data_IF_345439994028
#
_entry.id   IF_345439994028
#
_cell.length_a   1.000
_cell.length_b   1.000
_cell.length_c   1.000
_cell.angle_alpha   90.00
_cell.angle_beta   90.00
_cell.angle_gamma   90.00
#
_symmetry.space_group_name_H-M   'P 1'
#
loop_
_entity.id
_entity.type
_entity.pdbx_description
1 polymer ?
#
# COMPACT_ATOMS: atom_id res chain seq x y z
N UNK A 1 -14.25 -1.02 -13.21
CA UNK A 1 -12.67 -1.05 -12.34
C UNK A 1 -13.22 -2.80 -11.49
N UNK A 2 -11.82 -3.76 -11.47
CA UNK A 2 -11.74 -4.82 -10.58
C UNK A 2 -11.13 -4.95 -9.49
N UNK A 3 -11.22 -4.28 -8.66
CA UNK A 3 -10.30 -4.05 -7.48
C UNK A 3 -9.88 -5.60 -6.73
N UNK A 4 -10.90 -6.36 -6.90
CA UNK A 4 -10.60 -8.11 -6.56
C UNK A 4 -9.79 -8.44 -6.69
N UNK A 5 -9.16 -7.76 -8.54
CA UNK A 5 -8.53 -8.40 -9.32
C UNK A 5 -6.80 -7.95 -8.87
N UNK A 6 -7.33 -5.94 -8.58
CA UNK A 6 -5.79 -5.81 -8.07
C UNK A 6 -5.51 -6.29 -7.18
N UNK A 7 -6.12 -6.59 -5.66
CA UNK A 7 -5.74 -6.74 -4.73
C UNK A 7 -4.96 -8.17 -4.47
N UNK A 8 -5.59 -9.40 -5.21
CA UNK A 8 -5.39 -11.02 -5.69
C UNK A 8 -4.19 -10.58 -6.50
N UNK A 9 -3.74 -9.62 -7.16
CA UNK A 9 -2.73 -9.77 -8.00
C UNK A 9 -1.40 -9.33 -7.01
N UNK A 10 -1.47 -8.10 -6.09
CA UNK A 10 -0.68 -8.04 -5.04
C UNK A 10 -0.61 -9.00 -3.80
N UNK A 11 -1.36 -9.48 -3.71
CA UNK A 11 -1.30 -11.12 -2.78
C UNK A 11 -0.30 -11.98 -3.47
N UNK A 12 -0.55 -12.16 -5.04
CA UNK A 12 -0.04 -12.79 -5.48
C UNK A 12 1.43 -12.77 -5.50
N UNK A 13 2.06 -11.39 -5.96
CA UNK A 13 3.22 -11.00 -5.68
C UNK A 13 4.20 -10.89 -4.13
N UNK A 14 3.15 -10.63 -3.36
CA UNK A 14 3.47 -11.15 -1.98
C UNK A 14 3.88 -12.60 -1.39
N UNK A 15 3.46 -13.47 -1.85
CA UNK A 15 3.16 -14.96 -1.87
C UNK A 15 4.86 -15.07 -2.14
N UNK A 16 5.32 -15.07 -3.04
CA UNK A 16 6.21 -15.36 -4.05
C UNK A 16 7.71 -14.26 -3.87
N UNK A 17 7.58 -12.70 -3.55
CA UNK A 17 8.31 -12.10 -3.16
C UNK A 17 9.13 -12.06 -1.63
N UNK A 18 9.94 -12.63 -1.63
CA UNK A 18 10.64 -12.91 -0.08
C UNK A 18 11.18 -11.26 0.43
N UNK A 19 11.29 -10.07 -0.28
CA UNK A 19 11.83 -9.01 -0.21
C UNK A 19 10.62 -8.60 0.84
N UNK A 20 9.17 -8.64 0.29
CA UNK A 20 8.45 -7.82 0.77
C UNK A 20 7.66 -8.69 2.18
N UNK A 21 7.53 -7.68 3.13
CA UNK A 21 7.53 -8.07 4.65
C UNK A 21 5.85 -7.23 5.03
N UNK A 22 5.70 -7.96 6.27
CA UNK A 22 4.44 -7.27 7.01
C UNK A 22 4.16 -5.95 6.62
N UNK A 23 5.20 -5.20 6.71
CA UNK A 23 4.58 -3.69 6.33
C UNK A 23 4.74 -3.09 5.40
N UNK A 24 5.20 -4.07 4.31
CA UNK A 24 4.29 -3.64 3.25
C UNK A 24 3.52 -3.67 2.23
N UNK A 25 2.89 -5.16 3.21
CA UNK A 25 1.20 -5.21 2.98
C UNK A 25 0.23 -4.79 4.06
N UNK A 26 1.00 -4.02 5.37
CA UNK A 26 -0.11 -2.70 6.24
C UNK A 26 -0.17 -1.74 5.03
N UNK A 27 0.99 -1.40 4.66
CA UNK A 27 1.30 -0.13 3.95
C UNK A 27 0.29 0.18 2.78
N UNK A 28 0.45 -1.11 1.69
CA UNK A 28 -0.24 -1.44 0.52
C UNK A 28 -1.67 -1.63 1.25
N UNK A 29 -2.49 -2.15 2.14
CA UNK A 29 -3.94 -2.14 2.15
C UNK A 29 -4.59 -0.75 2.42
N UNK A 30 -3.48 0.40 3.51
CA UNK A 30 -4.37 1.44 3.79
C UNK A 30 -3.48 2.04 2.50
N UNK A 31 -2.96 2.47 1.70
CA UNK A 31 -2.82 3.15 0.37
C UNK A 31 -4.56 2.47 -0.35
N UNK A 32 -4.70 1.15 -0.15
CA UNK A 32 -5.57 0.54 -1.13
C UNK A 32 -7.31 0.98 -0.32
N UNK A 33 -7.27 1.36 0.56
CA UNK A 33 -8.30 2.10 1.26
C UNK A 33 -8.62 3.50 1.48
N UNK A 34 -7.48 4.05 0.68
CA UNK A 34 -7.71 5.54 0.69
C UNK A 34 -7.95 6.05 -0.83
N UNK A 35 -7.58 4.65 -1.84
CA UNK A 35 -7.97 4.83 -3.37
C UNK A 35 -9.40 4.97 -2.78
N UNK A 36 -9.55 3.46 -2.47
CA UNK A 36 -11.24 3.03 -2.40
C UNK A 36 -11.92 4.15 -1.94
N UNK A 37 -11.93 4.85 -0.86
CA UNK A 37 -12.30 5.98 -0.55
C UNK A 37 -12.71 7.10 -1.70
N UNK A 38 -11.47 7.40 -2.26
CA UNK A 38 -11.65 8.15 -3.09
C UNK A 38 -12.33 7.95 -4.87
N UNK A 39 -13.11 6.92 -4.44
CA UNK A 39 -13.79 5.88 -5.38
C UNK A 39 -12.75 5.24 -6.90
N UNK A 40 -11.52 4.94 -6.52
CA UNK A 40 -10.61 4.59 -7.61
C UNK A 40 -10.43 5.77 -8.55
N UNK A 41 -10.37 7.01 -7.64
CA UNK A 41 -9.83 8.13 -8.93
C UNK A 41 -8.49 8.26 -8.90
N UNK A 42 -7.86 8.69 -9.79
CA UNK A 42 -6.42 9.41 -9.93
C UNK A 42 -6.19 10.39 -10.45
N UNK A 43 -5.47 10.81 -10.31
CA UNK A 43 -4.40 10.94 -8.64
C UNK A 43 -5.01 10.58 -7.47
N UNK A 44 -4.37 10.44 -6.86
CA UNK A 44 -5.12 10.12 -5.11
C UNK A 44 -4.62 11.37 -4.48
N UNK A 45 -5.20 11.68 -3.66
CA UNK A 45 -4.53 12.64 -2.33
C UNK A 45 -4.45 11.73 -1.23
N UNK A 46 -3.23 11.86 -1.33
CA UNK A 46 -2.72 11.12 0.49
C UNK A 46 -2.18 11.85 1.07
N UNK A 47 -2.25 11.76 2.54
CA UNK A 47 -1.92 12.49 3.68
C UNK A 47 -0.25 11.46 4.34
N UNK A 48 0.54 11.45 4.16
CA UNK A 48 1.61 10.31 4.81
C UNK A 48 1.52 10.70 6.64
N UNK A 49 0.51 11.46 6.85
CA UNK A 49 0.43 11.38 8.37
C UNK A 49 -0.29 9.87 8.95
N UNK A 50 -1.75 10.25 7.83
CA UNK A 50 -3.04 9.19 7.89
C UNK A 50 -2.67 8.11 7.56
N UNK A 51 -1.86 8.10 6.65
CA UNK A 51 -1.12 6.72 5.75
C UNK A 51 -0.34 5.80 7.04
N UNK A 52 0.43 6.72 7.78
CA UNK A 52 1.13 5.88 8.96
C UNK A 52 0.32 5.52 9.75
N UNK A 53 -0.45 6.25 9.85
CA UNK A 53 -1.42 6.01 11.01
C UNK A 53 -2.19 4.55 11.30
N UNK A 54 -2.74 4.87 9.73
CA UNK A 54 -3.80 3.71 9.85
C UNK A 54 -2.40 2.54 9.85
N UNK A 55 -1.61 2.77 8.63
CA UNK A 55 -1.10 1.25 8.19
C UNK A 55 -0.26 1.09 9.88
N UNK A 56 -0.06 1.93 10.54
CA UNK A 56 0.38 1.46 11.95
C UNK A 56 1.93 1.53 11.44
N UNK A 57 2.46 2.37 11.03
CA UNK A 57 3.73 2.42 10.59
C UNK A 57 4.38 3.69 11.06
N UNK A 58 5.53 3.90 12.37
CA UNK A 58 5.58 4.93 12.93
C UNK A 58 7.16 5.27 12.58
N UNK A 59 8.02 5.24 11.88
CA UNK A 59 9.04 5.52 11.43
C UNK A 59 9.09 5.83 9.76
N UNK A 60 9.09 7.28 9.69
CA UNK A 60 9.34 8.12 8.55
C UNK A 60 10.25 7.50 7.57
N UNK A 61 11.28 6.91 7.54
CA UNK A 61 12.24 5.90 6.88
C UNK A 61 11.56 5.26 6.71
N UNK A 62 10.64 4.21 7.01
CA UNK A 62 10.38 2.91 6.94
C UNK A 62 9.13 2.83 5.81
N UNK A 63 8.43 4.18 5.91
CA UNK A 63 7.19 4.68 5.58
C UNK A 63 7.62 4.88 3.69
N UNK A 64 9.07 5.78 3.75
CA UNK A 64 9.65 5.15 2.88
C UNK A 64 10.09 4.65 1.65
N UNK A 65 10.25 4.04 2.19
CA UNK A 65 11.30 2.97 2.00
C UNK A 65 10.21 1.97 1.27
N UNK A 66 9.23 1.30 2.11
CA UNK A 66 8.35 0.23 1.56
C UNK A 66 7.32 0.69 0.44
N UNK A 67 6.95 2.69 0.54
CA UNK A 67 6.25 3.15 -0.49
C UNK A 67 7.05 3.05 -1.75
N UNK A 68 8.65 3.03 -1.48
CA UNK A 68 9.10 2.83 -2.83
C UNK A 68 9.54 1.41 -3.71
N UNK A 69 9.40 0.77 -2.66
CA UNK A 69 9.45 -1.03 -2.77
C UNK A 69 7.88 -1.36 -3.32
N UNK A 70 6.83 -0.66 -2.64
CA UNK A 70 5.63 -0.69 -3.55
C UNK A 70 5.64 -0.33 -5.40
N UNK A 71 5.85 1.16 -5.16
CA UNK A 71 5.96 1.26 -6.11
C UNK A 71 6.80 0.46 -7.82
N UNK A 72 8.13 -0.06 -7.01
CA UNK A 72 8.55 -1.00 -8.24
C UNK A 72 7.95 -2.13 -8.46
N UNK A 73 7.07 -2.72 -7.94
CA UNK A 73 6.32 -3.91 -8.10
C UNK A 73 5.32 -3.74 -9.70
#
# INVERSE_FOLDING_TARGET
MNYIKHLTGFFEKVAIDKTLNPTHVSLYIALFQFWNCNRFKNPISINRDEVMRISKISSKATYHKCLKNLHSL
#
